data_IF_760015519669
#
_entry.id   IF_760015519669
#
_cell.length_a   1.000
_cell.length_b   1.000
_cell.length_c   1.000
_cell.angle_alpha   90.00
_cell.angle_beta   90.00
_cell.angle_gamma   90.00
#
_symmetry.space_group_name_H-M   'P 1'
#
loop_
_entity.id
_entity.type
_entity.pdbx_description
1 polymer ?
#
# COMPACT_ATOMS: atom_id res chain seq x y z
N UNK A 1 7.75 9.80 -20.87
CA UNK A 1 9.19 9.13 -19.64
C UNK A 1 9.73 10.20 -19.03
N UNK A 2 9.99 11.36 -19.62
CA UNK A 2 10.87 12.53 -18.87
C UNK A 2 9.84 13.09 -18.06
N UNK A 3 8.58 13.46 -17.98
CA UNK A 3 7.56 13.86 -16.77
C UNK A 3 7.71 12.64 -15.69
N UNK A 4 7.51 11.50 -16.00
CA UNK A 4 7.33 10.95 -15.07
C UNK A 4 8.32 10.48 -14.35
N UNK A 5 9.68 10.81 -14.69
CA UNK A 5 11.25 10.64 -14.26
C UNK A 5 11.18 12.21 -13.02
N UNK A 6 10.55 13.12 -13.46
CA UNK A 6 10.90 14.43 -12.52
C UNK A 6 9.73 14.28 -11.51
N UNK A 7 8.29 13.66 -11.46
CA UNK A 7 7.56 13.51 -10.48
C UNK A 7 7.77 12.50 -9.61
N UNK A 8 8.46 11.24 -10.20
CA UNK A 8 9.49 10.57 -8.94
C UNK A 8 10.43 11.23 -8.61
N UNK A 9 11.48 11.97 -9.22
CA UNK A 9 12.18 12.81 -8.24
C UNK A 9 12.02 13.92 -7.34
N UNK A 10 10.43 14.50 -7.64
CA UNK A 10 9.87 15.81 -6.96
C UNK A 10 9.84 15.20 -5.86
N UNK A 11 9.28 14.07 -5.61
CA UNK A 11 8.39 13.33 -4.62
C UNK A 11 9.62 12.54 -3.46
N UNK A 12 10.96 12.49 -4.16
CA UNK A 12 11.94 11.92 -3.20
C UNK A 12 12.57 12.65 -2.64
N UNK A 13 12.66 14.31 -3.40
CA UNK A 13 13.09 15.15 -2.70
C UNK A 13 12.51 16.32 -1.97
N UNK A 14 10.92 15.93 -2.43
CA UNK A 14 10.51 16.89 -1.04
C UNK A 14 10.24 16.40 0.54
N UNK A 15 10.72 14.83 -0.20
CA UNK A 15 10.98 13.90 1.67
C UNK A 15 12.22 14.25 2.21
N UNK A 16 13.14 15.24 1.44
CA UNK A 16 14.75 15.37 2.16
C UNK A 16 14.23 16.30 2.58
N UNK A 17 13.16 17.12 2.55
CA UNK A 17 13.51 18.28 3.47
C UNK A 17 12.55 18.55 4.68
N UNK A 18 11.71 17.00 5.15
CA UNK A 18 11.34 17.14 6.25
C UNK A 18 12.63 16.81 7.33
N UNK A 19 12.54 17.53 8.37
CA UNK A 19 13.47 17.46 9.50
C UNK A 19 13.76 16.32 10.50
N UNK A 20 14.16 15.66 10.01
CA UNK A 20 14.25 13.99 11.14
C UNK A 20 14.34 14.36 12.48
N UNK A 21 14.11 14.70 12.97
CA UNK A 21 14.11 14.82 14.70
C UNK A 21 14.77 13.11 15.15
N UNK A 22 15.68 13.36 15.60
CA UNK A 22 16.64 12.13 16.41
C UNK A 22 15.35 11.22 17.49
N UNK A 23 14.57 10.70 17.37
CA UNK A 23 13.91 9.57 17.78
C UNK A 23 14.70 8.24 17.85
N UNK A 24 15.31 7.93 19.05
CA UNK A 24 15.88 6.64 18.94
C UNK A 24 14.95 5.80 18.64
N UNK A 25 14.85 4.96 17.44
CA UNK A 25 14.45 4.06 16.47
C UNK A 25 15.00 2.62 17.25
N UNK A 26 13.53 1.78 17.69
CA UNK A 26 13.67 0.51 18.03
C UNK A 26 14.43 0.04 17.30
N UNK A 27 14.72 -1.61 17.91
CA UNK A 27 15.35 -1.94 16.82
C UNK A 27 14.56 -2.82 15.47
N UNK A 28 15.21 -3.03 14.35
CA UNK A 28 14.38 -2.78 13.25
C UNK A 28 13.06 -4.45 13.33
N UNK A 29 13.29 -5.35 13.87
CA UNK A 29 13.05 -6.44 14.13
C UNK A 29 11.42 -6.20 15.03
N UNK A 30 11.90 -5.19 16.35
CA UNK A 30 10.39 -4.77 16.97
C UNK A 30 9.44 -3.93 16.38
N UNK A 31 9.30 -3.03 15.17
CA UNK A 31 8.75 -2.11 14.32
C UNK A 31 8.14 -2.71 13.35
N UNK A 32 9.11 -4.29 12.99
CA UNK A 32 8.30 -4.74 11.70
C UNK A 32 7.65 -5.82 12.51
N UNK A 33 7.38 -5.86 13.59
CA UNK A 33 6.40 -6.91 14.25
C UNK A 33 5.83 -8.59 13.65
N UNK A 34 6.61 -8.91 12.88
CA UNK A 34 5.98 -10.35 12.23
C UNK A 34 7.05 -11.20 12.10
N UNK A 35 7.59 -12.13 12.42
CA UNK A 35 8.13 -13.43 12.69
C UNK A 35 8.51 -13.90 10.84
N UNK A 36 7.10 -13.26 10.58
CA UNK A 36 7.09 -13.41 8.64
C UNK A 36 6.94 -12.47 8.21
N UNK A 37 8.19 -12.71 6.98
CA UNK A 37 8.21 -11.25 6.22
C UNK A 37 6.99 -11.10 5.23
N UNK A 38 6.44 -12.37 4.65
CA UNK A 38 5.83 -12.54 3.66
C UNK A 38 4.23 -13.36 4.14
N UNK A 39 3.57 -13.13 2.96
CA UNK A 39 2.16 -13.74 2.83
C UNK A 39 2.26 -14.10 1.92
N UNK A 40 1.64 -16.05 1.75
CA UNK A 40 1.70 -16.41 0.35
C UNK A 40 3.00 -16.57 -0.02
N UNK A 41 4.26 -16.84 0.94
CA UNK A 41 5.38 -16.22 0.39
C UNK A 41 5.94 -15.59 -0.52
N UNK A 42 4.77 -14.87 -1.36
CA UNK A 42 5.56 -13.90 -2.05
C UNK A 42 4.88 -12.28 -1.41
N UNK A 43 4.32 -12.01 -1.04
CA UNK A 43 3.63 -10.28 -0.70
C UNK A 43 4.23 -10.28 0.66
N UNK A 44 4.47 -8.89 0.57
CA UNK A 44 5.45 -8.76 1.57
C UNK A 44 4.83 -8.32 2.85
N UNK A 45 4.84 -8.47 4.29
CA UNK A 45 4.20 -8.16 5.51
C UNK A 45 4.97 -7.72 6.31
N UNK A 46 5.30 -6.62 5.98
CA UNK A 46 6.47 -5.73 6.92
C UNK A 46 6.02 -4.95 7.94
N UNK A 47 4.55 -4.44 7.74
CA UNK A 47 3.68 -3.82 8.24
C UNK A 47 2.80 -4.69 9.68
N UNK A 48 2.72 -5.70 9.14
CA UNK A 48 1.37 -6.68 9.83
C UNK A 48 1.98 -6.91 11.60
N UNK A 49 1.29 -6.38 12.27
CA UNK A 49 1.75 -6.76 14.12
C UNK A 49 1.01 -7.54 14.46
N UNK A 50 1.15 -8.37 15.28
CA UNK A 50 -0.05 -9.18 16.18
C UNK A 50 -0.59 -8.52 17.28
N UNK A 51 -1.34 -8.53 18.01
CA UNK A 51 -2.25 -7.57 18.89
C UNK A 51 -2.04 -7.66 20.28
N UNK A 52 -1.27 -8.65 20.69
CA UNK A 52 -0.36 -8.90 21.72
C UNK A 52 0.96 -8.20 21.44
N UNK A 53 0.73 -7.27 22.52
CA UNK A 53 2.19 -6.74 23.18
C UNK A 53 2.36 -5.32 22.94
N UNK A 54 3.24 -4.85 24.03
CA UNK A 54 3.21 -3.14 24.13
C UNK A 54 4.35 -2.72 22.71
N UNK A 55 4.08 -2.65 21.36
CA UNK A 55 4.99 -2.04 20.55
C UNK A 55 5.20 -0.50 20.85
N UNK A 56 6.23 -0.29 20.38
CA UNK A 56 6.74 0.74 20.46
C UNK A 56 5.91 1.90 19.40
N UNK A 57 5.57 3.40 19.72
CA UNK A 57 5.21 4.01 18.73
C UNK A 57 6.12 4.08 17.91
N UNK A 58 5.73 4.33 16.66
CA UNK A 58 6.24 3.87 15.45
C UNK A 58 6.97 5.59 15.10
N UNK A 59 8.02 5.56 14.56
CA UNK A 59 8.32 6.68 14.29
C UNK A 59 8.36 7.18 12.60
N UNK A 60 8.68 8.45 12.44
CA UNK A 60 8.48 9.27 11.01
C UNK A 60 9.50 8.30 10.29
N UNK A 61 10.65 7.97 10.79
CA UNK A 61 11.55 6.94 9.69
C UNK A 61 11.04 5.57 9.33
N UNK A 62 10.47 5.40 10.54
CA UNK A 62 10.02 3.47 10.43
C UNK A 62 8.59 3.69 9.21
N UNK A 63 7.59 4.47 9.58
CA UNK A 63 6.88 4.84 8.32
C UNK A 63 7.42 5.09 7.02
N UNK A 64 8.42 5.54 6.71
CA UNK A 64 8.85 6.57 5.37
C UNK A 64 9.73 4.94 5.01
N UNK A 65 10.11 3.91 5.92
CA UNK A 65 10.92 2.65 5.63
C UNK A 65 9.87 1.51 5.81
N UNK A 66 8.70 1.17 5.93
CA UNK A 66 7.68 0.68 5.53
C UNK A 66 7.36 0.93 3.75
N UNK A 67 6.72 2.00 3.87
CA UNK A 67 6.69 2.26 2.35
C UNK A 67 7.54 2.20 1.46
N UNK A 68 9.04 2.55 1.69
CA UNK A 68 9.75 2.47 0.60
C UNK A 68 9.95 1.12 0.66
N UNK A 69 10.32 0.13 1.64
CA UNK A 69 10.34 -1.52 1.48
C UNK A 69 9.16 -2.03 0.61
N UNK A 70 7.77 -1.44 0.87
CA UNK A 70 6.83 -1.90 0.38
C UNK A 70 6.29 -1.59 -1.05
N UNK A 71 7.07 -0.40 -1.38
CA UNK A 71 6.82 -0.06 -2.69
C UNK A 71 8.74 -1.03 -3.78
N UNK A 72 9.20 -1.07 -3.22
CA UNK A 72 10.31 -1.54 -3.64
C UNK A 72 10.49 -2.89 -3.92
N UNK A 73 9.45 -3.91 -2.84
CA UNK A 73 9.19 -4.89 -2.66
C UNK A 73 9.40 -5.91 -4.43
N UNK A 74 10.23 -6.92 -4.56
CA UNK A 74 9.85 -7.66 -5.66
C UNK A 74 9.25 -8.01 -6.17
N UNK A 75 8.23 -8.57 -5.35
CA UNK A 75 6.65 -8.96 -5.28
C UNK A 75 5.99 -7.46 -5.86
N UNK A 76 6.22 -6.53 -6.07
CA UNK A 76 5.23 -5.26 -6.59
C UNK A 76 5.28 -5.64 -8.11
N UNK A 77 6.44 -5.89 -8.84
CA UNK A 77 6.42 -5.99 -10.38
C UNK A 77 5.68 -6.98 -10.88
N UNK A 78 5.96 -8.80 -10.31
CA UNK A 78 4.66 -9.16 -11.13
C UNK A 78 3.08 -8.98 -11.04
N UNK A 79 2.96 -8.23 -9.59
CA UNK A 79 1.81 -7.79 -9.81
C UNK A 79 1.44 -6.68 -10.88
N UNK A 80 2.15 -5.82 -10.72
CA UNK A 80 2.29 -4.68 -11.88
C UNK A 80 1.78 -5.28 -13.08
N UNK A 81 2.96 -6.38 -13.46
CA UNK A 81 2.26 -7.53 -14.65
C UNK A 81 0.83 -7.79 -14.61
N UNK A 82 0.31 -8.53 -13.42
CA UNK A 82 -0.92 -8.54 -13.78
C UNK A 82 -1.78 -7.74 -13.80
N UNK A 83 -2.01 -6.79 -12.99
CA UNK A 83 -2.47 -5.71 -13.42
C UNK A 83 -2.80 -4.92 -14.79
N UNK A 84 -1.49 -4.73 -15.20
CA UNK A 84 -1.44 -4.13 -16.69
C UNK A 84 -2.19 -5.46 -18.19
N UNK A 85 -1.76 -6.57 -17.54
CA UNK A 85 -2.57 -7.65 -18.36
C UNK A 85 -3.59 -7.70 -18.37
N UNK A 86 -4.38 -8.00 -17.17
CA UNK A 86 -6.08 -7.49 -17.20
C UNK A 86 -6.43 -6.36 -17.59
N UNK A 87 -6.03 -4.78 -17.61
CA UNK A 87 -6.20 -3.53 -17.98
C UNK A 87 -6.26 -4.02 -19.61
N UNK A 88 -5.01 -4.52 -20.21
CA UNK A 88 -4.65 -4.59 -22.04
C UNK A 88 -6.06 -5.26 -22.27
N UNK A 89 -6.46 -6.86 -21.53
CA UNK A 89 -7.55 -7.30 -21.65
C UNK A 89 -8.83 -6.60 -21.51
N UNK A 90 -9.06 -5.96 -20.97
CA UNK A 90 -10.22 -4.94 -20.89
C UNK A 90 -10.20 -4.05 -21.94
N UNK A 91 -9.27 -3.94 -22.67
CA UNK A 91 -9.23 -2.53 -23.49
C UNK A 91 -8.97 -0.80 -22.48
N UNK A 92 -8.34 -1.23 -21.76
CA UNK A 92 -8.46 0.35 -21.03
C UNK A 92 -7.32 0.76 -21.70
N UNK A 93 -7.24 2.41 -21.66
CA UNK A 93 -6.34 3.25 -22.55
C UNK A 93 -6.06 2.94 -23.87
N UNK A 94 -7.36 2.32 -24.65
CA UNK A 94 -6.58 2.04 -25.94
C UNK A 94 -5.54 3.01 -26.60
N UNK A 95 -5.84 4.63 -26.62
CA UNK A 95 -4.97 5.14 -26.88
C UNK A 95 -3.76 5.48 -26.93
N UNK A 96 -2.90 4.46 -26.20
CA UNK A 96 -1.82 3.91 -25.71
C UNK A 96 -0.90 3.20 -26.74
N UNK A 97 -1.81 3.17 -27.29
CA UNK A 97 -1.48 1.54 -28.93
C UNK A 97 -1.91 0.50 -28.74
N UNK A 98 -0.99 -0.79 -29.03
CA UNK A 98 -1.25 -2.02 -28.96
C UNK A 98 0.06 -3.02 -28.55
N UNK A 99 -0.38 -4.40 -28.56
CA UNK A 99 0.46 -5.04 -28.08
C UNK A 99 1.62 -4.95 -27.18
N UNK A 100 2.80 -5.83 -27.09
CA UNK A 100 3.70 -4.70 -25.82
C UNK A 100 4.34 -3.45 -26.06
N UNK A 101 4.51 -2.59 -26.98
CA UNK A 101 3.99 -1.24 -26.59
C UNK A 101 3.05 -0.20 -25.38
N UNK A 102 1.73 -0.99 -25.17
CA UNK A 102 0.51 -0.60 -24.39
C UNK A 102 1.01 -1.43 -23.16
N UNK A 103 1.03 -2.27 -23.38
CA UNK A 103 1.45 -3.45 -22.28
C UNK A 103 2.38 -2.85 -21.01
N UNK A 104 3.52 -2.15 -21.71
CA UNK A 104 4.18 -1.77 -21.30
C UNK A 104 4.22 -0.34 -20.65
N UNK A 105 3.48 0.68 -20.96
CA UNK A 105 2.78 1.92 -20.75
C UNK A 105 1.70 1.41 -19.20
N UNK A 106 1.13 0.66 -19.79
CA UNK A 106 0.14 0.34 -18.89
C UNK A 106 1.04 -0.21 -17.10
N UNK A 107 2.07 -0.88 -17.39
CA UNK A 107 2.84 -1.56 -16.25
C UNK A 107 3.91 -0.56 -16.10
N UNK A 108 4.20 0.26 -16.49
CA UNK A 108 5.05 1.28 -15.70
C UNK A 108 3.55 2.34 -14.76
N UNK A 109 2.78 2.68 -15.20
CA UNK A 109 1.82 3.14 -14.87
C UNK A 109 1.22 2.38 -13.52
N UNK A 110 0.99 1.20 -13.80
CA UNK A 110 -0.12 0.01 -12.61
C UNK A 110 1.60 0.27 -11.42
N UNK A 111 2.79 0.36 -11.54
CA UNK A 111 3.96 0.52 -10.72
C UNK A 111 3.83 1.59 -10.20
N UNK A 112 3.40 2.92 -11.22
CA UNK A 112 3.72 4.61 -10.19
C UNK A 112 2.57 4.38 -9.44
N UNK A 113 1.76 4.05 -9.81
CA UNK A 113 0.13 4.41 -9.09
C UNK A 113 0.59 3.71 -7.58
N UNK A 114 1.38 2.51 -7.71
CA UNK A 114 1.53 1.53 -6.95
C UNK A 114 2.49 2.11 -5.46
N UNK A 115 3.06 2.54 -5.79
CA UNK A 115 4.69 3.28 -5.81
C UNK A 115 3.89 4.84 -4.69
N UNK A 116 3.49 5.19 -5.44
CA UNK A 116 2.65 7.04 -5.08
C UNK A 116 1.57 6.14 -3.87
N UNK A 117 0.42 5.59 -4.03
CA UNK A 117 -0.13 4.86 -3.00
C UNK A 117 0.19 4.66 -1.92
N UNK A 118 1.65 3.41 -1.92
CA UNK A 118 1.99 3.73 -0.63
C UNK A 118 2.82 4.68 0.02
N UNK A 119 4.04 5.48 -0.97
CA UNK A 119 4.56 6.92 -0.47
C UNK A 119 3.08 7.38 0.30
N UNK A 120 1.89 7.83 -0.04
CA UNK A 120 0.82 8.48 0.41
C UNK A 120 0.51 8.10 1.59
N UNK A 121 -0.61 6.86 1.56
CA UNK A 121 -1.13 6.20 2.21
C UNK A 121 -0.42 5.61 3.64
N UNK A 122 0.93 5.50 3.78
CA UNK A 122 2.03 4.32 4.37
C UNK A 122 2.97 5.38 5.03
N UNK A 123 3.26 6.54 4.38
CA UNK A 123 4.75 7.50 4.65
C UNK A 123 3.58 8.90 5.20
N UNK A 124 3.43 9.62 4.11
CA UNK A 124 3.14 10.70 3.84
C UNK A 124 2.05 11.55 4.68
N UNK A 125 0.97 10.62 4.55
CA UNK A 125 -0.51 10.82 5.15
C UNK A 125 0.01 10.41 7.01
N UNK A 126 0.20 9.47 6.96
CA UNK A 126 0.35 9.01 8.63
C UNK A 126 1.57 9.71 9.26
N UNK A 127 2.51 10.36 8.18
CA UNK A 127 3.45 11.29 9.25
C UNK A 127 2.68 12.16 9.56
N UNK A 128 1.91 13.19 8.69
CA UNK A 128 1.11 14.00 8.86
C UNK A 128 0.01 14.35 9.98
N UNK A 129 -0.74 13.06 9.99
CA UNK A 129 -1.60 13.22 11.18
C UNK A 129 -1.70 12.16 11.63
N UNK A 130 -0.46 11.44 12.06
CA UNK A 130 -0.28 10.58 13.46
C UNK A 130 -0.80 9.54 13.44
N UNK A 131 -1.15 8.95 12.31
CA UNK A 131 -1.26 7.67 12.19
C UNK A 131 -0.60 6.70 12.18
N UNK A 132 -0.99 5.08 12.42
CA UNK A 132 -0.07 4.26 12.25
C UNK A 132 -0.33 3.44 11.20
N UNK A 133 0.64 3.33 10.31
CA UNK A 133 0.35 2.63 9.18
C UNK A 133 0.11 0.83 9.47
N UNK A 134 0.57 0.38 10.36
CA UNK A 134 0.35 -0.83 10.55
C UNK A 134 -0.85 -1.69 10.51
N UNK A 135 -0.80 -2.84 9.93
CA UNK A 135 -1.95 -3.83 10.36
C UNK A 135 -1.85 -4.26 11.55
N UNK A 136 -2.92 -4.88 12.10
CA UNK A 136 -3.08 -5.00 13.57
C UNK A 136 -3.96 -6.41 13.35
N UNK A 137 -3.21 -7.11 13.09
CA UNK A 137 -3.59 -8.77 13.14
C UNK A 137 -4.81 -9.15 14.39
N UNK A 138 -6.05 -9.19 14.58
CA UNK A 138 -6.60 -10.19 15.26
C UNK A 138 -6.63 -11.28 15.72
N UNK A 139 -6.18 -12.12 14.54
CA UNK A 139 -5.42 -13.54 15.22
C UNK A 139 -6.81 -14.32 15.96
N UNK A 140 -7.63 -13.97 16.50
CA UNK A 140 -9.06 -14.51 16.82
C UNK A 140 -10.12 -14.26 16.85
N UNK A 141 -10.78 -15.68 17.05
CA UNK A 141 -12.36 -15.42 17.16
C UNK A 141 -12.83 -15.99 15.68
N UNK A 142 -13.76 -16.59 14.94
CA UNK A 142 -14.64 -17.17 13.81
C UNK A 142 -14.41 -16.21 12.91
N UNK A 143 -14.46 -17.21 11.24
CA UNK A 143 -14.41 -16.57 10.11
C UNK A 143 -14.77 -15.26 9.92
N UNK A 144 -16.13 -15.39 10.18
CA UNK A 144 -16.60 -13.91 9.35
C UNK A 144 -16.46 -12.55 10.01
N UNK A 145 -16.32 -12.68 11.64
CA UNK A 145 -15.83 -11.88 12.73
C UNK A 145 -14.65 -11.20 12.12
N UNK A 146 -13.28 -12.22 12.09
CA UNK A 146 -11.88 -11.91 11.36
C UNK A 146 -12.15 -11.31 9.87
N UNK A 147 -12.51 -11.69 9.23
CA UNK A 147 -13.04 -11.08 7.69
C UNK A 147 -13.65 -9.57 8.19
N UNK A 148 -14.75 -9.37 8.81
CA UNK A 148 -15.05 -7.89 9.13
C UNK A 148 -14.11 -7.57 9.56
N UNK A 149 -13.52 -7.80 10.39
CA UNK A 149 -12.32 -7.31 11.45
C UNK A 149 -11.55 -6.34 10.17
N UNK A 150 -11.08 -7.84 9.48
CA UNK A 150 -10.25 -7.04 7.90
C UNK A 150 -10.39 -5.85 7.40
N UNK A 151 -11.25 -6.52 6.69
CA UNK A 151 -12.26 -5.41 6.05
C UNK A 151 -12.44 -4.23 6.31
N UNK A 152 -12.82 -4.03 7.83
CA UNK A 152 -12.84 -2.91 8.48
C UNK A 152 -12.14 -2.04 8.35
N UNK A 153 -10.69 -2.61 8.11
CA UNK A 153 -9.30 -1.32 8.21
C UNK A 153 -8.95 -0.62 7.61
N UNK A 154 -10.13 -0.99 6.00
CA UNK A 154 -9.74 0.11 5.39
C UNK A 154 -10.20 1.77 6.07
N UNK A 155 -11.38 1.41 6.70
CA UNK A 155 -12.39 2.15 7.30
C UNK A 155 -11.20 3.11 8.93
N UNK A 156 -10.63 1.72 9.67
CA UNK A 156 -10.63 2.27 10.62
C UNK A 156 -9.18 2.34 11.21
N UNK A 157 -8.24 3.12 11.09
CA UNK A 157 -7.04 2.67 11.70
C UNK A 157 -6.58 3.08 13.14
N UNK A 158 -5.32 3.07 13.55
CA UNK A 158 -4.92 3.18 14.86
C UNK A 158 -4.19 4.61 14.49
N UNK A 159 -4.28 6.01 15.53
CA UNK A 159 -2.84 6.66 16.25
C UNK A 159 -1.72 6.37 16.69
N UNK A 160 -1.10 7.10 16.49
CA UNK A 160 0.31 6.90 16.97
C UNK A 160 0.53 6.62 18.50
N UNK A 161 -0.67 7.11 18.78
CA UNK A 161 -0.85 6.62 20.28
C UNK A 161 -2.34 5.75 20.48
N UNK A 162 -2.28 4.69 19.47
CA UNK A 162 -3.12 3.10 19.52
C UNK A 162 -4.53 3.53 19.84
N UNK A 163 -4.70 5.03 19.63
CA UNK A 163 -6.63 5.27 19.37
C UNK A 163 -7.02 4.91 18.38
N UNK A 164 -8.67 4.33 17.87
CA UNK A 164 -8.75 3.56 16.62
C UNK A 164 -9.77 5.25 16.35
N UNK A 165 -9.33 5.35 15.09
CA UNK A 165 -9.61 6.71 14.23
C UNK A 165 -10.13 6.25 12.66
N UNK A 166 -10.67 7.15 12.02
CA UNK A 166 -10.95 6.67 10.69
C UNK A 166 -9.97 6.97 9.87
N UNK A 167 -9.53 6.47 9.05
CA UNK A 167 -8.29 6.48 8.23
C UNK A 167 -8.25 6.95 7.19
N UNK A 168 -8.02 8.46 7.74
CA UNK A 168 -7.55 9.63 6.77
C UNK A 168 -6.68 9.30 6.22
N UNK A 169 -5.51 8.42 6.66
CA UNK A 169 -4.10 8.46 5.30
C UNK A 169 -4.42 7.33 4.27
N UNK A 170 -5.20 6.28 4.41
CA UNK A 170 -5.77 5.24 3.22
C UNK A 170 -6.66 6.43 2.45
N UNK A 171 -7.31 7.04 2.71
CA UNK A 171 -8.32 7.83 1.81
C UNK A 171 -7.90 8.69 1.05
N UNK A 172 -7.27 9.94 1.80
CA UNK A 172 -6.18 11.05 1.27
C UNK A 172 -5.01 10.45 0.51
N UNK A 173 -4.47 9.62 1.07
CA UNK A 173 -3.58 8.93 0.34
C UNK A 173 -3.65 8.29 -0.67
N UNK A 174 -4.99 7.32 -1.31
CA UNK A 174 -5.09 6.68 -2.57
C UNK A 174 -5.57 8.05 -3.22
N UNK A 175 -6.70 9.25 -3.07
CA UNK A 175 -7.02 10.01 -3.50
C UNK A 175 -6.03 10.75 -4.14
N UNK A 176 -5.06 11.15 -3.56
CA UNK A 176 -4.04 11.95 -4.49
C UNK A 176 -3.17 11.10 -5.46
N UNK A 177 -2.82 9.84 -5.18
CA UNK A 177 -2.54 8.62 -6.09
C UNK A 177 -3.05 9.06 -7.13
N UNK A 178 -4.53 8.69 -7.06
CA UNK A 178 -5.47 8.74 -8.17
C UNK A 178 -5.75 10.31 -9.12
N UNK A 179 -5.67 10.95 -8.41
CA UNK A 179 -5.90 12.25 -8.79
C UNK A 179 -4.03 12.79 -9.80
N UNK A 180 -2.83 12.20 -9.11
CA UNK A 180 -1.99 13.04 -9.82
C UNK A 180 -1.90 11.80 -11.04
N UNK A 181 -2.46 10.44 -10.91
CA UNK A 181 -2.69 9.71 -11.96
C UNK A 181 -2.28 10.04 -12.85
N UNK A 182 -3.65 11.04 -13.11
CA UNK A 182 -4.04 12.29 -14.34
C UNK A 182 -2.81 13.06 -15.14
N UNK A 183 -1.44 13.18 -14.53
CA UNK A 183 -0.48 13.29 -15.22
C UNK A 183 0.20 12.49 -16.10
N UNK A 184 0.38 10.89 -15.88
CA UNK A 184 0.55 10.26 -17.12
C UNK A 184 0.23 9.42 -17.81
N UNK A 185 -1.12 9.39 -17.14
CA UNK A 185 -2.32 8.72 -18.41
C UNK A 185 -2.65 9.67 -19.31
N UNK A 186 -3.48 8.43 -20.18
CA UNK A 186 -3.49 9.05 -21.43
C UNK A 186 -5.02 10.42 -21.64
N UNK A 187 -4.96 11.25 -22.26
CA UNK A 187 -5.61 12.50 -22.03
C UNK A 187 -7.57 11.87 -21.95
N UNK A 188 -7.63 10.68 -22.99
CA UNK A 188 -8.56 10.37 -22.99
C UNK A 188 -9.10 9.87 -21.39
N UNK A 189 -8.49 9.37 -20.73
CA UNK A 189 -8.24 8.36 -19.89
C UNK A 189 -8.58 9.48 -18.15
N UNK A 190 -8.14 10.78 -18.49
CA UNK A 190 -8.40 11.48 -16.92
C UNK A 190 -9.81 12.45 -16.85
N UNK A 191 -10.57 11.57 -17.14
CA UNK A 191 -12.11 11.38 -16.32
C UNK A 191 -12.50 11.43 -14.98
N UNK A 192 -13.18 12.36 -14.37
CA UNK A 192 -13.64 11.85 -13.09
C UNK A 192 -14.09 10.86 -12.89
N UNK A 193 -14.44 9.90 -13.87
CA UNK A 193 -15.08 8.76 -13.65
C UNK A 193 -13.73 7.36 -13.31
N UNK A 194 -12.88 7.40 -14.41
CA UNK A 194 -11.51 6.66 -14.41
C UNK A 194 -10.74 7.03 -13.34
N UNK A 195 -10.52 8.49 -12.80
CA UNK A 195 -10.00 8.97 -11.27
C UNK A 195 -10.76 8.20 -10.48
N UNK A 196 -11.96 8.19 -10.29
CA UNK A 196 -12.86 7.70 -9.13
C UNK A 196 -12.55 5.96 -8.85
N UNK A 197 -12.67 5.01 -10.74
CA UNK A 197 -12.69 4.09 -10.68
C UNK A 197 -11.24 3.71 -9.83
N UNK A 198 -10.11 4.24 -10.49
CA UNK A 198 -8.28 3.87 -10.11
C UNK A 198 -8.26 3.94 -8.38
N UNK A 199 -8.99 5.52 -8.14
CA UNK A 199 -9.45 5.43 -6.33
C UNK A 199 -9.94 4.18 -6.15
N UNK A 200 -11.03 3.27 -6.27
CA UNK A 200 -12.02 2.35 -5.45
C UNK A 200 -11.19 1.18 -5.99
N UNK A 201 -10.39 0.92 -6.63
CA UNK A 201 -9.72 -0.30 -7.17
C UNK A 201 -8.76 -0.40 -6.65
N UNK A 202 -7.86 0.60 -5.83
CA UNK A 202 -6.85 1.01 -5.09
C UNK A 202 -7.37 0.24 -3.56
N UNK A 203 -8.43 0.97 -3.35
CA UNK A 203 -8.88 0.73 -1.98
C UNK A 203 -9.20 -0.64 -1.95
N UNK A 204 -9.68 -1.28 -2.97
CA UNK A 204 -9.82 -2.77 -3.06
C UNK A 204 -8.87 -3.94 -2.85
N UNK A 205 -7.94 -3.50 -3.54
CA UNK A 205 -6.78 -3.83 -3.57
C UNK A 205 -5.98 -4.31 -2.04
N UNK A 206 -6.40 -2.58 -1.14
CA UNK A 206 -5.88 -2.92 -0.05
C UNK A 206 -6.65 -3.37 1.06
N UNK A 207 -7.86 -3.22 0.81
CA UNK A 207 -8.75 -4.12 2.03
C UNK A 207 -8.10 -5.81 1.24
N UNK A 208 -8.22 -6.23 0.31
CA UNK A 208 -7.78 -8.14 0.03
C UNK A 208 -6.54 -8.07 0.62
N UNK A 209 -5.48 -7.09 0.51
CA UNK A 209 -3.85 -7.46 0.77
C UNK A 209 -4.61 -7.24 2.43
N UNK A 210 -4.55 -6.81 3.43
CA UNK A 210 -5.25 -6.77 4.89
C UNK A 210 -6.05 -8.02 5.22
N UNK A 211 -6.82 -8.59 4.60
CA UNK A 211 -7.84 -10.11 4.40
C UNK A 211 -6.73 -10.95 4.44
N UNK A 212 -5.71 -10.68 3.06
CA UNK A 212 -5.03 -12.19 3.23
C UNK A 212 -4.00 -11.76 4.37
N UNK A 213 -3.49 -10.63 4.72
CA UNK A 213 -2.52 -10.76 6.13
C UNK A 213 -3.30 -11.47 7.60
N UNK A 214 -4.69 -11.23 7.55
CA UNK A 214 -5.51 -11.73 8.70
C UNK A 214 -5.35 -13.10 8.26
N UNK A 215 -5.96 -13.80 7.47
CA UNK A 215 -5.61 -15.04 6.91
C UNK A 215 -4.76 -16.20 7.06
N UNK A 216 -3.10 -15.24 6.95
CA UNK A 216 -2.32 -16.19 6.34
C UNK A 216 -1.82 -16.89 7.53
N UNK A 217 -1.74 -16.83 8.47
CA UNK A 217 -1.04 -17.85 9.37
C UNK A 217 -1.85 -19.04 9.49
N UNK A 218 -3.30 -18.82 8.83
CA UNK A 218 -4.26 -20.25 8.99
C UNK A 218 -4.12 -21.34 7.61
N UNK A 219 -3.87 -20.26 6.67
CA UNK A 219 -3.74 -21.02 5.19
C UNK A 219 -2.04 -21.40 5.03
N UNK A 220 -1.60 -20.96 6.03
CA UNK A 220 -0.21 -21.36 6.12
C UNK A 220 -0.02 -23.02 6.94
N UNK A 221 -1.04 -22.67 7.86
CA UNK A 221 -0.66 -24.55 8.57
C UNK A 221 -1.59 -25.29 7.95
N UNK A 222 -2.60 -24.68 7.11
CA UNK A 222 -3.37 -25.38 5.87
C UNK A 222 -2.20 -26.46 5.24
N UNK A 223 -1.84 -25.59 4.41
CA UNK A 223 -0.60 -25.77 3.44
C UNK A 223 0.68 -26.74 4.21
N UNK A 224 0.78 -26.37 4.83
CA UNK A 224 2.21 -27.47 5.75
C UNK A 224 2.42 -28.24 6.17
N UNK A 225 0.59 -28.42 6.57
CA UNK A 225 0.00 -29.43 7.37
C UNK A 225 0.70 -29.86 8.99
N UNK A 226 0.78 -28.55 9.29
CA UNK A 226 0.82 -28.80 10.89
C UNK A 226 -0.25 -27.42 11.48
#
# INVERSE_FOLDING_TARGET
MRRLIIAAITVALALRALPLGAQASAPEGQIMGSKENRVLWIFPNYRTVEEEGSLPRISRRDKLMIATKDSLDPYAFPVAGIFAGIAQAQDEDASWGRGLDRYGKLYVAALADQTMSNMMSEAAFPIMLSQDPRYFRLGRGGFIHRLGYAASRIFVTRTDSRQSQFNYSEFGGNAVMATASNLYYPRDSRTTGNTAIRFGTQLTFDMLADISKEFWPDIKRWLVGK
#
